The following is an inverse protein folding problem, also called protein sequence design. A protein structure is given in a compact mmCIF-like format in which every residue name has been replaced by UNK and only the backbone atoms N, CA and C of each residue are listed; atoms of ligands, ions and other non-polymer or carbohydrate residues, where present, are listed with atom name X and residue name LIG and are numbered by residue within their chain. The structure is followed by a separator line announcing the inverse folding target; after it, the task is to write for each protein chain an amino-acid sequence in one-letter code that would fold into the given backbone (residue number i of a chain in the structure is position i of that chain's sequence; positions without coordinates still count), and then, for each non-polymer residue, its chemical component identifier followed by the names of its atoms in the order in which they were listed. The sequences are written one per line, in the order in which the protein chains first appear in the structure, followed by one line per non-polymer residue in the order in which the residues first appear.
data_IF_636152066983
#
_entry.id   IF_636152066983
#
_cell.length_a   1.000
_cell.length_b   1.000
_cell.length_c   1.000
_cell.angle_alpha   90.00
_cell.angle_beta   90.00
_cell.angle_gamma   90.00
#
_symmetry.space_group_name_H-M   'P 1'
#
loop_
_entity.id
_entity.type
_entity.pdbx_description
1 polymer ?
#
# COMPACT_ATOMS: atom_id res chain seq x y z
N UNK A 1 -22.38 -1.02 4.33
CA UNK A 1 -22.41 -2.55 5.32
C UNK A 1 -23.24 -3.65 4.29
N UNK A 2 -22.43 -4.69 4.12
CA UNK A 2 -22.77 -5.49 3.05
C UNK A 2 -23.05 -7.12 4.17
N UNK A 3 -23.96 -7.55 3.47
CA UNK A 3 -23.83 -9.18 4.12
C UNK A 3 -22.39 -10.26 3.24
N UNK A 4 -21.80 -11.02 4.02
CA UNK A 4 -20.90 -11.75 2.48
C UNK A 4 -22.23 -12.17 1.64
N UNK A 5 -21.59 -12.02 0.68
CA UNK A 5 -21.83 -13.40 -0.15
C UNK A 5 -21.96 -14.69 -0.45
N UNK A 6 -22.59 -15.56 -0.76
CA UNK A 6 -22.37 -16.82 -0.52
C UNK A 6 -21.31 -17.56 -1.63
N UNK A 7 -20.57 -18.00 -0.47
CA UNK A 7 -19.22 -18.55 -1.43
C UNK A 7 -17.72 -17.50 -1.02
N UNK A 8 -17.64 -16.73 -0.41
CA UNK A 8 -17.19 -15.81 -0.27
C UNK A 8 -16.57 -15.76 1.49
N UNK A 9 -15.59 -15.25 2.01
CA UNK A 9 -15.17 -14.86 3.32
C UNK A 9 -14.42 -14.00 3.55
N UNK A 10 -14.68 -13.33 4.87
CA UNK A 10 -14.38 -11.93 5.21
C UNK A 10 -12.97 -12.28 6.23
N UNK A 11 -12.20 -11.32 6.00
CA UNK A 11 -10.59 -11.48 6.19
C UNK A 11 -10.65 -10.28 7.62
N UNK A 12 -10.07 -10.87 8.43
CA UNK A 12 -9.64 -9.56 9.73
C UNK A 12 -9.08 -8.52 9.00
N UNK A 13 -9.91 -7.49 10.04
CA UNK A 13 -8.93 -6.24 9.66
C UNK A 13 -8.94 -5.43 11.15
N UNK A 14 -7.80 -5.05 11.23
CA UNK A 14 -7.45 -4.14 12.96
C UNK A 14 -6.99 -2.81 12.57
N UNK A 15 -7.46 -1.84 13.69
CA UNK A 15 -6.98 -0.50 13.63
C UNK A 15 -5.10 -0.58 14.55
N UNK A 16 -4.43 -0.09 14.04
CA UNK A 16 -3.76 0.60 14.93
C UNK A 16 -3.35 2.34 15.14
N UNK A 17 -2.99 2.22 16.27
CA UNK A 17 -3.27 3.83 16.31
C UNK A 17 -1.69 4.39 16.78
N UNK A 18 -1.13 4.94 16.29
CA UNK A 18 0.45 5.74 17.07
C UNK A 18 0.42 7.43 17.17
N UNK A 19 0.79 7.91 18.11
CA UNK A 19 1.41 8.91 18.44
C UNK A 19 2.89 9.18 18.09
N UNK A 20 3.06 10.46 17.36
CA UNK A 20 4.26 10.52 17.01
C UNK A 20 4.83 11.85 17.97
N UNK A 21 5.91 11.69 18.50
CA UNK A 21 6.40 13.09 19.20
C UNK A 21 7.60 13.61 18.71
N UNK A 22 7.85 14.63 19.25
CA UNK A 22 9.38 15.42 19.22
C UNK A 22 10.17 14.78 20.08
N UNK A 23 11.47 15.16 20.15
CA UNK A 23 12.43 14.92 21.17
C UNK A 23 12.65 15.70 22.78
N UNK A 24 11.56 16.78 22.54
CA UNK A 24 10.42 17.70 23.93
C UNK A 24 9.50 16.65 23.95
N UNK A 25 8.95 15.49 23.92
CA UNK A 25 7.79 14.77 24.02
C UNK A 25 6.50 15.49 23.69
N UNK A 26 6.53 16.52 22.76
CA UNK A 26 5.10 17.14 21.86
C UNK A 26 4.62 16.52 20.66
N UNK A 27 3.43 16.57 21.17
CA UNK A 27 2.66 15.25 19.78
C UNK A 27 2.69 16.19 18.88
N UNK A 28 3.52 15.39 17.70
CA UNK A 28 3.51 16.00 16.57
C UNK A 28 2.76 15.30 15.77
N UNK A 29 2.06 14.37 15.88
CA UNK A 29 1.07 13.78 14.77
C UNK A 29 0.19 12.01 15.16
N UNK A 30 -0.85 12.23 14.37
CA UNK A 30 -1.58 11.03 15.56
C UNK A 30 -1.85 10.08 14.03
N UNK A 31 -1.10 8.94 14.13
CA UNK A 31 -1.55 7.77 13.02
C UNK A 31 -2.57 6.87 13.12
N UNK A 32 -3.40 6.85 12.41
CA UNK A 32 -4.54 5.45 12.50
C UNK A 32 -3.91 4.91 11.24
N UNK A 33 -3.84 3.34 10.75
CA UNK A 33 -3.98 2.87 9.88
C UNK A 33 -4.67 1.63 10.16
N UNK A 34 -5.36 1.43 9.36
CA UNK A 34 -6.12 -0.18 8.95
C UNK A 34 -5.20 -1.37 8.56
N UNK A 35 -4.99 -1.84 9.12
CA UNK A 35 -4.14 -3.55 8.66
C UNK A 35 -5.45 -4.67 8.60
N UNK A 36 -4.95 -5.58 7.06
CA UNK A 36 -5.75 -6.88 6.57
C UNK A 36 -4.92 -8.07 7.10
N UNK A 37 -5.73 -8.89 7.45
CA UNK A 37 -5.08 -10.22 7.72
C UNK A 37 -4.88 -10.96 6.34
N UNK A 38 -4.30 -10.08 5.45
CA UNK A 38 -3.87 -10.30 3.77
C UNK A 38 -3.73 -12.04 4.40
N UNK A 39 -2.85 -12.88 4.78
CA UNK A 39 -2.29 -14.23 5.10
C UNK A 39 -4.06 -14.85 5.17
N UNK A 40 -5.17 -14.58 5.22
CA UNK A 40 -6.32 -15.00 5.24
C UNK A 40 -6.95 -14.89 3.73
N UNK A 41 -6.30 -14.19 2.68
CA UNK A 41 -6.87 -14.26 1.56
C UNK A 41 -6.73 -15.57 0.82
N UNK A 42 -7.24 -16.10 0.20
CA UNK A 42 -7.03 -17.23 -0.39
C UNK A 42 -6.85 -17.22 -1.72
N UNK A 43 -6.01 -18.45 -1.81
CA UNK A 43 -5.26 -18.50 -3.55
C UNK A 43 -6.63 -17.82 -4.44
N UNK A 44 -6.56 -17.53 -5.44
CA UNK A 44 -7.51 -17.62 -6.53
C UNK A 44 -8.40 -15.96 -6.41
N UNK A 45 -8.48 -15.22 -4.80
CA UNK A 45 -9.12 -14.17 -4.27
C UNK A 45 -7.97 -13.22 -4.70
N UNK A 46 -6.91 -12.70 -5.20
CA UNK A 46 -6.14 -11.74 -5.91
C UNK A 46 -5.41 -12.29 -6.83
N UNK A 47 -4.97 -11.05 -7.50
CA UNK A 47 -4.48 -10.99 -8.73
C UNK A 47 -2.45 -11.28 -8.49
N UNK A 48 -2.00 -10.49 -9.31
CA UNK A 48 -0.59 -9.89 -9.58
C UNK A 48 -0.12 -9.90 -7.86
N UNK A 49 1.29 -10.12 -7.12
CA UNK A 49 1.56 -10.02 -6.36
C UNK A 49 3.06 -8.76 -6.69
N UNK A 50 3.35 -9.30 -7.26
CA UNK A 50 4.99 -8.85 -7.78
C UNK A 50 4.85 -7.42 -7.83
N UNK A 51 5.71 -6.29 -6.91
CA UNK A 51 6.28 -5.21 -7.14
C UNK A 51 8.05 -5.18 -7.17
N UNK A 52 8.20 -4.54 -7.91
CA UNK A 52 9.76 -4.44 -7.63
C UNK A 52 9.86 -3.58 -6.62
N UNK A 53 10.56 -3.93 -5.73
CA UNK A 53 11.83 -2.77 -5.15
C UNK A 53 13.18 -2.61 -5.52
N UNK A 54 13.77 -1.48 -5.44
CA UNK A 54 15.01 -0.35 -5.81
C UNK A 54 16.39 -1.41 -5.09
N UNK A 55 17.21 -1.93 -6.20
CA UNK A 55 18.28 -2.50 -5.39
C UNK A 55 18.87 -1.44 -4.34
N UNK A 56 19.24 -1.71 -3.24
CA UNK A 56 20.36 -1.20 -2.74
C UNK A 56 21.26 -0.26 -3.69
N UNK A 57 22.17 -1.05 -4.20
CA UNK A 57 22.98 -0.61 -4.86
C UNK A 57 22.69 0.59 -6.28
N UNK A 58 21.51 0.36 -6.41
CA UNK A 58 20.94 1.56 -7.59
C UNK A 58 20.72 2.74 -6.98
N UNK A 59 20.43 3.03 -5.59
CA UNK A 59 20.43 3.81 -4.66
C UNK A 59 22.05 4.51 -4.55
N UNK A 60 22.72 3.83 -3.98
CA UNK A 60 24.14 3.93 -3.87
C UNK A 60 24.71 4.74 -5.59
N UNK A 61 24.55 4.02 -6.14
CA UNK A 61 25.05 4.43 -7.63
C UNK A 61 23.98 5.62 -7.94
N UNK A 62 23.19 6.49 -7.76
CA UNK A 62 22.38 7.68 -7.94
C UNK A 62 23.42 8.71 -7.18
N UNK A 63 23.60 8.29 -5.57
CA UNK A 63 24.06 8.98 -4.66
C UNK A 63 25.51 9.87 -5.42
N UNK A 64 26.12 8.45 -5.62
CA UNK A 64 27.96 8.53 -6.02
C UNK A 64 27.50 9.53 -7.64
N UNK A 65 26.96 9.16 -8.34
CA UNK A 65 26.62 9.90 -9.84
C UNK A 65 26.52 11.52 -9.39
N UNK A 66 25.44 11.78 -8.65
CA UNK A 66 24.82 13.21 -8.02
C UNK A 66 25.75 13.39 -7.14
N UNK A 67 26.89 13.13 -6.59
CA UNK A 67 27.79 13.73 -5.70
C UNK A 67 28.89 14.08 -6.92
N UNK A 68 29.70 12.58 -7.95
CA UNK A 68 30.36 13.67 -8.84
C UNK A 68 29.60 14.75 -9.62
N UNK A 69 28.47 15.12 -10.34
CA UNK A 69 28.41 15.62 -11.40
C UNK A 69 27.45 17.07 -10.30
N UNK A 70 27.45 17.56 -8.71
CA UNK A 70 27.48 18.40 -8.40
C UNK A 70 25.67 18.51 -8.33
N UNK A 71 24.97 17.01 -8.49
CA UNK A 71 23.80 17.40 -8.66
C UNK A 71 22.56 17.32 -7.36
N UNK A 72 21.75 18.33 -7.34
CA UNK A 72 20.87 17.80 -5.96
C UNK A 72 19.79 16.91 -5.32
N UNK A 73 20.03 15.86 -4.76
CA UNK A 73 18.96 14.98 -4.73
C UNK A 73 17.68 15.65 -3.67
N UNK A 74 16.72 15.18 -4.29
CA UNK A 74 15.32 15.30 -3.93
C UNK A 74 15.01 14.06 -3.35
N UNK A 75 14.03 13.83 -1.75
CA UNK A 75 13.64 12.74 -1.61
C UNK A 75 12.32 13.06 -1.15
N UNK A 76 11.18 12.38 -2.02
CA UNK A 76 9.82 12.07 -1.25
C UNK A 76 8.59 11.26 -0.81
N UNK A 77 8.00 11.13 -0.26
CA UNK A 77 7.31 9.89 0.36
C UNK A 77 5.44 9.76 0.13
N UNK A 78 4.75 8.95 -0.54
CA UNK A 78 3.73 9.01 -0.99
C UNK A 78 3.00 8.76 0.50
N UNK A 79 1.83 9.44 1.14
CA UNK A 79 1.40 9.30 1.78
C UNK A 79 0.20 8.28 1.79
N UNK A 80 0.27 6.81 2.60
CA UNK A 80 -0.78 6.29 2.07
C UNK A 80 -0.99 5.28 0.47
N UNK A 81 0.00 5.50 0.21
CA UNK A 81 0.31 4.75 -1.25
C UNK A 81 -0.70 3.87 -1.42
N UNK A 82 -1.34 3.02 -1.07
CA UNK A 82 -1.97 1.81 -1.38
C UNK A 82 -3.21 2.50 -1.77
N UNK A 83 -3.62 3.46 -0.83
CA UNK A 83 -5.14 4.12 -0.94
C UNK A 83 -5.57 4.78 -2.30
N UNK A 84 -4.57 5.10 -3.27
CA UNK A 84 -4.55 5.54 -4.82
C UNK A 84 -4.92 4.23 -5.85
N UNK A 85 -4.84 3.07 -5.01
CA UNK A 85 -5.30 2.19 -6.24
C UNK A 85 -6.08 1.39 -5.48
N UNK A 86 -7.08 0.74 -6.91
CA UNK A 86 -8.43 0.06 -6.86
C UNK A 86 -8.42 -1.03 -6.52
N UNK A 87 -9.06 -1.81 -5.47
CA UNK A 87 -9.39 -2.92 -5.31
C UNK A 87 -9.89 -3.60 -5.87
N UNK A 88 -9.51 -3.83 -7.31
CA UNK A 88 -10.63 -4.79 -8.43
C UNK A 88 -11.15 -6.41 -8.24
N UNK A 89 -10.73 -6.77 -7.32
CA UNK A 89 -10.91 -8.17 -6.41
C UNK A 89 -12.18 -7.74 -5.57
N UNK A 90 -12.85 -8.54 -5.12
CA UNK A 90 -13.68 -8.94 -3.97
C UNK A 90 -13.55 -8.99 -3.12
N UNK A 91 -13.07 -8.04 -2.45
CA UNK A 91 -12.58 -8.33 -0.91
C UNK A 91 -13.62 -8.19 0.36
N UNK A 92 -13.69 -8.73 1.47
CA UNK A 92 -14.75 -8.39 2.09
C UNK A 92 -13.87 -8.42 3.45
N UNK A 93 -13.94 -7.12 4.07
CA UNK A 93 -13.12 -7.02 5.41
C UNK A 93 -14.05 -7.29 6.89
N UNK A 94 -14.00 -7.68 7.99
CA UNK A 94 -14.36 -7.53 9.23
C UNK A 94 -13.73 -7.04 10.29
N UNK A 95 -14.18 -5.64 10.95
CA UNK A 95 -13.45 -5.09 11.77
C UNK A 95 -13.44 -5.71 13.22
N UNK A 96 -12.33 -5.60 13.54
CA UNK A 96 -12.01 -6.62 15.47
C UNK A 96 -12.09 -5.36 16.02
N UNK A 97 -12.55 -5.74 17.81
CA UNK A 97 -12.36 -4.80 19.01
C UNK A 97 -13.47 -4.04 18.84
N UNK A 98 -13.08 -2.73 19.48
CA UNK A 98 -14.33 -1.72 19.66
C UNK A 98 -14.60 -0.74 18.23
N UNK A 99 -13.92 -1.38 17.18
CA UNK A 99 -14.79 -1.12 15.68
C UNK A 99 -15.58 -2.34 15.45
N UNK A 100 -15.80 -3.36 16.03
CA UNK A 100 -16.81 -4.43 15.32
C UNK A 100 -17.74 -4.10 14.49
N UNK A 101 -18.01 -4.78 13.27
CA UNK A 101 -19.37 -4.43 12.74
C UNK A 101 -20.65 -5.44 13.30
N UNK A 102 -21.83 -4.91 13.21
CA UNK A 102 -22.94 -5.63 13.43
C UNK A 102 -22.55 -7.16 13.08
N UNK A 103 -23.15 -8.52 13.93
CA UNK A 103 -23.54 -9.80 13.30
C UNK A 103 -23.97 -9.88 12.37
N UNK A 104 -23.24 -10.49 11.14
CA UNK A 104 -23.33 -10.82 9.67
C UNK A 104 -23.30 -10.00 9.06
N UNK A 105 -22.52 -8.23 9.05
CA UNK A 105 -22.08 -7.73 8.54
C UNK A 105 -20.68 -6.93 8.03
N UNK A 106 -20.21 -6.84 7.14
CA UNK A 106 -18.76 -6.91 6.46
C UNK A 106 -18.57 -5.22 5.52
N UNK A 107 -17.80 -4.89 5.91
CA UNK A 107 -17.40 -3.78 4.32
C UNK A 107 -16.48 -4.36 3.16
N UNK A 108 -17.06 -4.21 1.94
CA UNK A 108 -16.42 -4.47 0.82
C UNK A 108 -14.89 -3.87 0.64
N UNK A 109 -13.87 -3.94 0.23
CA UNK A 109 -12.72 -2.89 0.04
C UNK A 109 -12.75 -2.17 -1.39
N UNK A 110 -13.14 -1.48 -1.85
CA UNK A 110 -13.31 -0.26 -2.59
C UNK A 110 -11.60 -0.05 -3.13
N UNK A 111 -10.32 0.44 -2.49
CA UNK A 111 -9.49 0.80 -1.97
C UNK A 111 -8.53 -0.28 -1.82
N UNK A 112 -6.97 -0.11 -2.05
CA UNK A 112 -6.49 -1.27 -1.57
C UNK A 112 -5.58 -1.10 0.08
N UNK A 113 -5.02 -1.52 0.47
CA UNK A 113 -5.59 -1.48 1.87
C UNK A 113 -3.79 -2.07 2.40
N UNK A 114 -3.11 -1.61 3.59
CA UNK A 114 -2.10 -2.33 4.12
C UNK A 114 -2.32 -3.89 4.64
N UNK A 115 -1.37 -4.75 3.96
CA UNK A 115 -1.31 -6.18 4.32
C UNK A 115 -1.65 -6.84 3.68
N UNK A 116 -2.77 -6.10 2.26
CA UNK A 116 -3.25 -6.86 1.19
C UNK A 116 -1.99 -7.44 0.05
N UNK A 117 -2.31 -8.52 -0.26
CA UNK A 117 -1.50 -8.78 -0.66
C UNK A 117 -0.93 -8.57 -2.58
N UNK A 118 -2.08 -8.34 -3.03
CA UNK A 118 -2.00 -7.42 -3.86
C UNK A 118 -1.82 -6.13 -4.09
N UNK A 119 -1.68 -5.37 -3.05
CA UNK A 119 -1.50 -3.62 -2.60
C UNK A 119 -0.33 -3.40 -2.93
N UNK A 120 0.87 -3.93 -3.12
CA UNK A 120 2.09 -3.58 -3.34
C UNK A 120 2.06 -3.35 -5.12
N UNK A 121 1.69 -4.62 -6.06
CA UNK A 121 1.43 -4.18 -6.94
C UNK A 121 0.56 -3.43 -7.85
N UNK A 122 -0.33 -3.28 -7.26
CA UNK A 122 -1.17 -2.03 -7.65
C UNK A 122 -0.98 -0.52 -7.65
N UNK A 123 -0.22 -0.38 -6.29
CA UNK A 123 0.20 0.91 -6.15
C UNK A 123 1.15 0.95 -7.26
N UNK A 124 2.47 -0.17 -7.30
CA UNK A 124 3.30 -0.32 -8.61
C UNK A 124 2.79 0.30 -9.70
N UNK A 125 1.77 -0.60 -10.58
CA UNK A 125 1.35 -0.07 -11.18
C UNK A 125 0.93 1.70 -11.53
N UNK A 126 -0.11 2.24 -10.81
CA UNK A 126 -0.44 3.40 -10.97
C UNK A 126 0.85 4.17 -11.00
N UNK A 127 1.92 3.97 -9.88
CA UNK A 127 2.98 5.25 -9.55
C UNK A 127 4.06 5.07 -11.10
N UNK A 128 4.42 3.64 -11.50
CA UNK A 128 4.90 3.22 -12.95
C UNK A 128 4.06 4.27 -14.19
N UNK A 129 2.90 4.47 -14.15
CA UNK A 129 2.21 4.96 -15.40
C UNK A 129 2.40 6.35 -15.11
N UNK A 130 1.98 7.09 -13.52
CA UNK A 130 2.43 8.59 -13.29
C UNK A 130 3.62 9.16 -13.57
N UNK A 131 4.85 7.90 -13.74
CA UNK A 131 6.22 8.27 -14.04
C UNK A 131 6.36 8.29 -15.59
N UNK A 132 5.71 7.39 -16.64
CA UNK A 132 5.98 6.90 -17.66
C UNK A 132 5.35 8.59 -18.38
N UNK A 133 3.41 9.01 -17.89
CA UNK A 133 3.14 10.40 -17.78
C UNK A 133 3.82 11.46 -17.88
N UNK A 134 4.81 11.53 -16.87
CA UNK A 134 5.85 12.57 -16.86
C UNK A 134 6.84 12.55 -17.26
N UNK A 135 7.25 11.76 -18.67
CA UNK A 135 8.53 11.42 -19.16
C UNK A 135 9.50 10.78 -18.79
N UNK A 136 9.28 9.48 -17.71
CA UNK A 136 10.22 8.53 -17.76
C UNK A 136 9.72 7.26 -18.72
N UNK A 137 11.47 6.93 -18.93
CA UNK A 137 11.21 5.97 -19.60
C UNK A 137 11.65 4.27 -19.17
N UNK A 138 11.12 3.20 -19.04
CA UNK A 138 11.43 1.95 -18.91
C UNK A 138 12.75 2.10 -19.00
N UNK A 139 13.63 1.16 -18.67
CA UNK A 139 14.92 0.99 -19.05
C UNK A 139 15.38 -0.48 -19.96
N UNK A 140 13.98 -1.45 -19.30
CA UNK A 140 14.07 -2.66 -19.84
C UNK A 140 13.14 -2.69 -21.02
N UNK A 141 13.16 -1.59 -21.64
CA UNK A 141 12.44 -1.15 -22.98
C UNK A 141 13.27 -0.84 -24.22
N UNK A 142 14.21 -0.57 -23.88
CA UNK A 142 15.57 -0.15 -24.46
C UNK A 142 16.33 -1.90 -25.08
N UNK A 143 15.27 -2.29 -26.42
CA UNK A 143 15.98 -3.43 -27.42
C UNK A 143 15.78 -2.37 -28.74
#
# INVERSE_FOLDING_TARGET
MDEIPHGHKSISCCMSFKMKKDSDGKILEYHARCYTAGRQQEVGCYGDRFAPTSKFSCIRSICAIAAQAGLTLYQFDVKGAFLFAECKERVYINLSGKYRLPKGKVLQCRLLIYVLKQAAHGWNQIFVKWLLDYGFINADNND
#
